data_IF_635537159502
#
_entry.id   IF_635537159502
#
_cell.length_a   1.000
_cell.length_b   1.000
_cell.length_c   1.000
_cell.angle_alpha   90.00
_cell.angle_beta   90.00
_cell.angle_gamma   90.00
#
_symmetry.space_group_name_H-M   'P 1'
#
loop_
_entity.id
_entity.type
_entity.pdbx_description
1 polymer ?
#
# COMPACT_ATOMS: atom_id res chain seq x y z
N UNK A 1 -35.39 8.66 0.64
CA UNK A 1 -34.91 10.20 0.79
C UNK A 1 -33.48 9.93 0.28
N UNK A 2 -32.72 10.01 -0.49
CA UNK A 2 -31.08 10.29 -0.91
C UNK A 2 -30.39 11.12 -0.08
N UNK A 3 -29.64 10.08 0.93
CA UNK A 3 -28.50 11.52 1.33
C UNK A 3 -28.09 12.37 0.72
N UNK A 4 -28.42 13.63 0.60
CA UNK A 4 -27.27 14.43 -0.15
C UNK A 4 -26.24 15.04 -0.19
N UNK A 5 -25.65 14.28 0.62
CA UNK A 5 -24.45 14.62 1.96
C UNK A 5 -23.36 13.50 1.26
N UNK A 6 -22.90 13.30 0.15
CA UNK A 6 -22.27 12.29 0.02
C UNK A 6 -21.50 12.86 -1.36
N UNK A 7 -20.14 13.20 -1.79
CA UNK A 7 -19.48 13.65 -2.81
C UNK A 7 -18.72 12.45 -3.11
N UNK A 8 -18.52 12.07 -4.88
CA UNK A 8 -17.39 11.14 -5.45
C UNK A 8 -16.19 12.42 -5.75
N UNK A 9 -15.17 12.31 -5.40
CA UNK A 9 -13.86 13.46 -6.51
C UNK A 9 -13.58 11.71 -7.04
N UNK A 10 -13.56 12.22 -8.50
CA UNK A 10 -13.27 11.38 -9.66
C UNK A 10 -12.81 12.09 -10.91
N UNK A 11 -11.44 11.57 -11.30
CA UNK A 11 -10.91 12.09 -12.92
C UNK A 11 -11.82 11.44 -13.99
N UNK A 12 -12.72 10.34 -13.50
CA UNK A 12 -13.31 9.06 -14.45
C UNK A 12 -14.14 9.78 -15.21
N UNK A 13 -14.71 9.64 -16.32
CA UNK A 13 -15.60 10.11 -17.31
C UNK A 13 -16.45 9.59 -17.45
N UNK A 14 -16.01 8.33 -16.93
CA UNK A 14 -17.52 6.89 -17.59
C UNK A 14 -17.50 6.17 -15.76
N UNK A 15 -18.33 5.35 -15.89
CA UNK A 15 -18.92 4.34 -14.89
C UNK A 15 -19.49 5.27 -14.21
N UNK A 16 -20.07 6.69 -13.77
CA UNK A 16 -20.52 7.22 -12.93
C UNK A 16 -22.24 7.07 -12.48
N UNK A 17 -22.66 6.42 -11.55
CA UNK A 17 -23.59 5.88 -11.11
C UNK A 17 -24.50 7.21 -11.22
N UNK A 18 -25.85 6.62 -11.10
CA UNK A 18 -26.76 8.25 -11.07
C UNK A 18 -27.36 8.45 -9.13
N UNK A 19 -27.15 9.14 -9.00
CA UNK A 19 -27.15 9.67 -7.33
C UNK A 19 -26.41 10.43 -6.60
N UNK A 20 -25.30 9.73 -6.63
CA UNK A 20 -23.83 10.50 -5.71
C UNK A 20 -23.49 12.31 -6.69
N UNK A 21 -23.68 12.66 -6.10
CA UNK A 21 -22.36 14.25 -6.44
C UNK A 21 -20.93 13.92 -6.99
N UNK A 22 -20.79 14.17 -8.19
CA UNK A 22 -19.41 14.08 -8.51
C UNK A 22 -18.44 14.83 -8.56
N UNK A 23 -17.88 15.25 -8.43
CA UNK A 23 -16.56 16.38 -8.70
C UNK A 23 -15.11 15.74 -9.13
N UNK A 24 -14.44 17.11 -9.55
CA UNK A 24 -13.08 16.44 -10.20
C UNK A 24 -11.87 17.21 -9.12
N UNK A 25 -11.67 16.23 -8.67
CA UNK A 25 -10.16 16.24 -7.53
C UNK A 25 -9.21 17.38 -8.25
N UNK A 26 -8.96 17.44 -9.35
CA UNK A 26 -7.87 18.32 -9.88
C UNK A 26 -8.96 19.87 -9.59
N UNK A 27 -9.88 20.01 -9.58
CA UNK A 27 -10.57 21.69 -9.28
C UNK A 27 -10.96 21.84 -7.83
N UNK A 28 -10.15 21.01 -6.86
CA UNK A 28 -10.48 21.13 -5.76
C UNK A 28 -9.34 22.23 -5.06
N UNK A 29 -10.43 23.51 -4.19
CA UNK A 29 -9.52 24.51 -3.59
C UNK A 29 -9.22 24.82 -2.54
N UNK A 30 -8.85 23.08 -1.82
CA UNK A 30 -8.62 23.17 -0.63
C UNK A 30 -9.78 23.55 0.52
N UNK A 31 -10.82 23.27 0.04
CA UNK A 31 -12.22 24.01 0.50
C UNK A 31 -12.55 22.86 1.04
N UNK A 32 -12.91 22.50 2.32
CA UNK A 32 -14.42 21.35 2.14
C UNK A 32 -15.63 21.71 2.12
N UNK A 33 -16.51 20.91 1.28
CA UNK A 33 -17.90 21.37 1.15
C UNK A 33 -18.88 21.23 2.31
N UNK A 34 -19.29 22.15 2.76
CA UNK A 34 -19.91 22.44 4.09
C UNK A 34 -21.74 21.02 3.61
N UNK A 35 -21.94 20.43 5.00
CA UNK A 35 -22.93 19.67 4.54
C UNK A 35 -22.56 18.09 3.88
N UNK A 36 -21.29 18.23 3.98
CA UNK A 36 -20.83 16.16 3.51
C UNK A 36 -20.32 15.93 4.70
N UNK A 37 -21.04 14.45 4.61
CA UNK A 37 -20.89 13.48 5.72
C UNK A 37 -19.98 12.22 5.30
N UNK A 38 -20.08 11.73 3.86
CA UNK A 38 -19.32 11.18 3.46
C UNK A 38 -18.41 11.96 2.50
N UNK A 39 -17.19 11.43 1.70
CA UNK A 39 -16.44 11.55 0.70
C UNK A 39 -15.83 10.40 0.05
N UNK A 40 -15.87 10.37 -0.78
CA UNK A 40 -15.50 9.24 -1.83
C UNK A 40 -14.45 9.54 -2.27
N UNK A 41 -13.13 9.41 -2.45
CA UNK A 41 -11.72 10.14 -3.55
C UNK A 41 -11.28 8.48 -4.24
N UNK A 42 -11.45 8.90 -5.66
CA UNK A 42 -10.93 7.97 -6.40
C UNK A 42 -9.75 8.12 -6.93
N UNK A 43 -8.83 7.29 -6.87
CA UNK A 43 -6.86 7.46 -7.07
C UNK A 43 -6.73 8.79 -5.80
N UNK A 44 -5.77 8.79 -5.97
CA UNK A 44 -4.37 9.42 -5.31
C UNK A 44 -4.73 11.09 -5.52
N UNK A 45 -5.40 11.56 -4.39
CA UNK A 45 -5.57 13.02 -4.22
C UNK A 45 -5.94 13.51 -2.67
N UNK A 46 -4.30 13.00 -2.19
CA UNK A 46 -4.08 13.54 -1.00
C UNK A 46 -4.69 14.73 -0.26
N UNK A 47 -4.60 16.15 -1.45
CA UNK A 47 -5.33 17.43 -1.06
C UNK A 47 -6.35 17.45 -0.64
N UNK A 48 -7.30 16.43 -1.23
CA UNK A 48 -8.85 16.22 -1.23
C UNK A 48 -9.10 15.21 0.48
N UNK A 49 -8.21 14.42 0.75
CA UNK A 49 -8.40 13.71 1.88
C UNK A 49 -7.97 14.36 2.95
N UNK A 50 -6.93 14.79 2.96
CA UNK A 50 -6.32 15.84 3.91
C UNK A 50 -7.79 17.18 4.52
N UNK A 51 -7.83 17.40 3.24
CA UNK A 51 -8.80 18.74 3.70
C UNK A 51 -10.17 18.32 4.15
N UNK A 52 -10.77 17.19 4.06
CA UNK A 52 -12.02 16.20 4.41
C UNK A 52 -11.53 16.17 5.96
N UNK A 53 -10.06 15.01 6.15
CA UNK A 53 -10.10 14.26 7.53
C UNK A 53 -10.12 15.77 8.12
N UNK A 54 -8.91 17.04 7.78
CA UNK A 54 -8.97 17.89 9.15
C UNK A 54 -10.53 18.44 9.18
N UNK A 55 -11.61 18.42 8.08
CA UNK A 55 -12.82 18.63 9.02
C UNK A 55 -13.94 17.86 9.50
N UNK A 56 -12.79 16.91 9.53
CA UNK A 56 -13.52 15.76 10.49
C UNK A 56 -14.81 15.31 9.76
N UNK A 57 -14.58 14.91 8.64
CA UNK A 57 -15.70 14.22 7.50
C UNK A 57 -14.82 12.64 7.11
N UNK A 58 -16.07 11.86 7.03
CA UNK A 58 -15.96 10.04 6.70
C UNK A 58 -15.11 10.35 5.06
N UNK A 59 -14.00 10.22 4.98
CA UNK A 59 -13.31 9.78 3.74
C UNK A 59 -12.89 8.73 3.38
N UNK A 60 -13.48 7.63 2.20
CA UNK A 60 -13.17 6.80 1.57
C UNK A 60 -12.12 7.09 0.36
N UNK A 61 -10.93 6.33 0.39
CA UNK A 61 -10.36 6.24 -0.73
C UNK A 61 -10.97 5.39 -1.65
N UNK A 62 -10.87 5.03 -2.55
CA UNK A 62 -11.38 3.91 -3.35
C UNK A 62 -9.88 4.14 -4.63
N UNK A 63 -8.79 3.36 -4.65
CA UNK A 63 -7.68 3.11 -5.55
C UNK A 63 -8.12 2.84 -6.57
N UNK A 64 -8.49 3.70 -8.10
CA UNK A 64 -8.25 3.06 -9.20
C UNK A 64 -7.40 1.96 -9.36
N UNK A 65 -7.67 0.61 -10.14
CA UNK A 65 -6.75 -0.55 -10.10
C UNK A 65 -5.44 -0.44 -10.76
N UNK A 66 -4.13 -0.13 -9.97
CA UNK A 66 -2.77 -0.13 -10.37
C UNK A 66 -2.01 0.48 -8.78
N UNK A 67 -0.84 -0.42 -8.64
CA UNK A 67 -0.71 -0.62 -7.28
C UNK A 67 -0.15 0.48 -5.94
N UNK A 68 -1.17 -0.29 -5.27
CA UNK A 68 -0.67 0.28 -3.97
C UNK A 68 0.58 0.46 -2.96
N UNK A 69 1.16 1.67 -3.31
CA UNK A 69 2.01 2.23 -2.53
C UNK A 69 1.27 3.99 -1.59
N UNK A 70 1.33 3.77 -0.71
CA UNK A 70 1.48 4.46 0.56
C UNK A 70 0.47 3.90 2.07
N UNK A 71 1.16 3.09 2.66
CA UNK A 71 0.80 2.95 3.91
C UNK A 71 2.11 2.70 4.78
N UNK A 72 2.48 4.07 5.26
CA UNK A 72 3.30 4.48 6.58
C UNK A 72 2.32 4.30 7.86
N UNK A 73 2.51 3.06 8.65
CA UNK A 73 1.80 2.88 9.77
C UNK A 73 1.67 0.91 9.65
N UNK A 74 2.83 0.30 9.22
CA UNK A 74 2.62 -0.95 10.01
C UNK A 74 4.34 -0.94 10.40
N UNK A 75 4.83 -0.57 11.37
CA UNK A 75 5.21 -1.30 12.40
C UNK A 75 5.02 -2.44 12.29
N UNK A 76 5.30 -3.55 11.39
CA UNK A 76 5.45 -5.03 11.63
C UNK A 76 6.21 -5.62 11.39
N UNK A 77 6.87 -6.36 12.01
CA UNK A 77 7.69 -7.13 12.25
C UNK A 77 8.27 -7.86 10.67
N UNK A 78 9.46 -7.14 9.86
CA UNK A 78 10.68 -7.69 8.85
C UNK A 78 9.86 -8.76 8.69
N UNK A 79 9.42 -8.81 7.40
CA UNK A 79 9.01 -10.12 6.49
C UNK A 79 9.91 -11.24 6.60
N UNK A 80 11.45 -10.83 6.47
CA UNK A 80 12.62 -11.94 7.02
C UNK A 80 12.16 -12.37 7.63
N UNK A 81 11.58 -12.34 8.84
CA UNK A 81 11.30 -13.02 10.15
C UNK A 81 10.42 -13.96 9.87
N UNK A 82 9.37 -14.11 9.07
CA UNK A 82 8.21 -14.83 8.62
C UNK A 82 8.76 -15.95 7.81
N UNK A 83 9.82 -16.06 7.54
CA UNK A 83 10.52 -16.79 5.90
C UNK A 83 11.17 -18.12 6.67
N UNK A 84 10.42 -18.87 6.47
CA UNK A 84 11.35 -20.36 6.89
C UNK A 84 12.45 -20.39 6.19
N UNK A 85 13.45 -20.93 6.82
CA UNK A 85 14.51 -21.91 6.21
C UNK A 85 15.02 -23.21 6.46
N UNK A 86 14.22 -23.85 5.21
CA UNK A 86 14.38 -25.61 5.47
C UNK A 86 15.78 -25.68 5.78
N UNK A 87 15.62 -26.60 6.57
CA UNK A 87 17.11 -27.07 6.95
C UNK A 87 18.27 -27.67 5.60
N UNK A 88 17.85 -28.45 4.57
CA UNK A 88 18.21 -29.08 3.41
C UNK A 88 18.56 -27.71 2.12
N UNK A 89 18.55 -26.47 2.64
CA UNK A 89 18.73 -25.02 2.14
C UNK A 89 20.03 -25.24 1.17
N UNK A 90 21.22 -25.90 1.52
CA UNK A 90 22.21 -26.05 1.09
C UNK A 90 22.04 -26.75 -0.52
N UNK A 91 21.16 -27.68 -0.19
CA UNK A 91 21.22 -28.72 -1.05
C UNK A 91 20.30 -28.03 -2.43
N UNK A 92 19.71 -27.37 -1.97
CA UNK A 92 18.64 -26.23 -2.84
C UNK A 92 19.28 -25.96 -3.99
N UNK A 93 18.38 -26.07 -5.53
CA UNK A 93 18.97 -24.70 -7.04
C UNK A 93 19.74 -23.77 -6.81
N UNK A 94 20.51 -23.19 -7.13
CA UNK A 94 21.00 -21.79 -7.17
C UNK A 94 19.98 -20.72 -7.19
N UNK A 95 19.04 -21.33 -7.96
CA UNK A 95 17.81 -20.24 -8.09
C UNK A 95 17.11 -19.99 -6.67
N UNK A 96 16.51 -21.05 -6.41
CA UNK A 96 16.25 -21.09 -4.92
C UNK A 96 16.93 -20.65 -3.94
N UNK A 97 18.11 -21.10 -3.54
CA UNK A 97 18.72 -20.40 -2.71
C UNK A 97 19.41 -18.85 -2.70
N UNK A 98 19.24 -18.28 -3.72
CA UNK A 98 19.38 -17.10 -4.22
C UNK A 98 17.87 -16.49 -3.53
N UNK A 99 16.88 -17.16 -3.95
CA UNK A 99 15.73 -16.41 -3.98
C UNK A 99 14.98 -16.10 -2.39
N UNK A 100 15.52 -17.19 -1.70
CA UNK A 100 15.68 -17.25 -0.28
C UNK A 100 16.46 -16.35 0.72
N UNK A 101 17.82 -16.22 -0.03
CA UNK A 101 18.75 -15.42 0.76
C UNK A 101 18.68 -14.14 0.53
N UNK A 102 17.94 -13.41 -0.99
CA UNK A 102 17.23 -11.89 -1.00
C UNK A 102 15.99 -11.90 -0.36
N UNK A 103 15.51 -12.84 0.40
CA UNK A 103 14.04 -12.43 1.15
C UNK A 103 14.83 -12.03 2.84
N UNK A 104 15.67 -12.46 3.33
CA UNK A 104 16.66 -12.57 4.02
C UNK A 104 17.59 -11.37 4.40
N UNK A 105 18.16 -11.19 3.52
CA UNK A 105 19.13 -10.07 3.34
C UNK A 105 18.90 -8.97 2.70
N UNK A 106 19.25 -7.67 3.08
CA UNK A 106 18.85 -6.20 2.18
C UNK A 106 20.00 -6.23 1.15
N UNK A 107 21.06 -6.89 1.27
CA UNK A 107 22.13 -6.92 0.45
C UNK A 107 22.13 -7.60 -0.54
N UNK A 108 21.76 -6.81 -1.92
CA UNK A 108 22.07 -7.59 -3.49
C UNK A 108 22.74 -9.00 -3.39
N UNK A 109 22.58 -9.95 -3.40
CA UNK A 109 22.63 -11.48 -3.60
C UNK A 109 23.43 -12.14 -4.95
N UNK A 110 24.78 -11.76 -5.12
CA UNK A 110 25.46 -12.13 -6.54
C UNK A 110 25.67 -13.22 -6.88
N UNK A 111 26.21 -14.10 -5.80
CA UNK A 111 26.94 -15.31 -5.90
C UNK A 111 26.08 -16.31 -4.49
N UNK A 112 26.98 -17.72 -4.64
CA UNK A 112 26.31 -18.40 -3.77
C UNK A 112 27.11 -18.54 -2.84
N UNK A 113 27.94 -17.77 -2.06
CA UNK A 113 28.95 -17.62 -1.10
C UNK A 113 27.98 -16.65 -0.65
N UNK A 114 27.99 -15.71 -1.35
CA UNK A 114 26.61 -14.39 -0.50
C UNK A 114 25.31 -14.75 0.18
N UNK A 115 24.58 -15.92 -1.19
CA UNK A 115 23.49 -16.29 -0.52
C UNK A 115 23.76 -17.17 1.01
N UNK A 116 25.11 -18.05 0.95
CA UNK A 116 25.14 -18.52 2.32
C UNK A 116 25.30 -18.17 3.49
N UNK A 117 26.17 -16.51 2.77
CA UNK A 117 26.41 -15.94 4.30
C UNK A 117 24.97 -14.72 4.50
N UNK A 118 24.24 -14.33 3.63
CA UNK A 118 22.80 -13.91 4.23
C UNK A 118 22.17 -14.99 5.00
N UNK A 119 22.05 -16.35 4.37
CA UNK A 119 21.09 -17.06 4.90
C UNK A 119 21.44 -17.53 6.81
N UNK A 120 22.85 -17.97 6.49
CA UNK A 120 23.56 -18.12 8.04
C UNK A 120 23.70 -16.83 8.71
N UNK A 121 23.52 -15.76 8.28
CA UNK A 121 23.86 -14.60 9.24
C UNK A 121 22.27 -14.41 9.37
N UNK A 122 21.48 -14.66 8.98
CA UNK A 122 19.78 -14.54 9.49
C UNK A 122 19.47 -16.19 10.62
N UNK A 123 20.32 -17.05 10.22
CA UNK A 123 20.12 -18.09 11.49
C UNK A 123 21.24 -18.07 12.63
N UNK A 124 22.29 -16.84 12.44
CA UNK A 124 22.93 -16.57 13.76
C UNK A 124 22.12 -15.54 14.53
N UNK A 125 21.04 -14.50 14.09
CA UNK A 125 20.23 -14.13 14.13
C UNK A 125 18.99 -14.59 15.25
N UNK A 126 18.85 -15.75 14.74
CA UNK A 126 17.69 -16.40 15.45
C UNK A 126 18.36 -17.31 16.38
N UNK A 127 19.45 -17.99 17.09
CA UNK A 127 20.01 -19.19 17.88
C UNK A 127 19.74 -18.02 19.55
#
# INVERSE_FOLDING_TARGET
MQPKDTVIYTAQKSGLKKGPRYANPRFFDGKPKRGVKKVVVVGDWPAVVDAYEAAGVEVVTEETPRPKTFTEARVEKSGRDVVEIPDDWQEMSWQDKRKLAAQLSDVPVINSAGADAAIMAELDRRA
#
